data_IF_776348333945
#
_entry.id   IF_776348333945
#
_cell.length_a   1.000
_cell.length_b   1.000
_cell.length_c   1.000
_cell.angle_alpha   90.00
_cell.angle_beta   90.00
_cell.angle_gamma   90.00
#
_symmetry.space_group_name_H-M   'P 1'
#
loop_
_entity.id
_entity.type
_entity.pdbx_description
1 polymer ?
#
# COMPACT_ATOMS: atom_id res chain seq x y z
N UNK A 1 15.78 28.58 39.56
CA UNK A 1 17.15 28.50 40.57
C UNK A 1 17.29 26.82 40.88
N UNK A 2 16.57 25.96 41.27
CA UNK A 2 17.41 24.35 41.84
C UNK A 2 16.85 23.60 39.74
N UNK A 3 15.89 24.68 39.48
CA UNK A 3 15.76 23.60 38.11
C UNK A 3 16.66 24.53 36.96
N UNK A 4 17.02 25.21 37.20
CA UNK A 4 18.08 25.98 36.27
C UNK A 4 19.71 24.99 36.31
N UNK A 5 19.96 24.70 37.49
CA UNK A 5 20.76 24.57 38.50
C UNK A 5 21.43 22.52 37.06
N UNK A 6 19.88 22.28 37.46
CA UNK A 6 20.02 21.07 37.08
C UNK A 6 20.09 20.51 35.73
N UNK A 7 19.29 21.64 34.77
CA UNK A 7 19.27 21.61 33.53
C UNK A 7 20.81 21.82 32.85
N UNK A 8 21.42 23.06 33.58
CA UNK A 8 22.84 23.71 33.30
C UNK A 8 23.84 22.57 33.07
N UNK A 9 23.77 21.47 34.56
CA UNK A 9 24.53 20.31 34.65
C UNK A 9 24.34 19.32 33.81
N UNK A 10 22.98 19.04 32.72
CA UNK A 10 22.80 18.38 32.02
C UNK A 10 23.74 18.67 30.66
N UNK A 11 23.11 20.36 30.55
CA UNK A 11 23.72 20.27 29.37
C UNK A 11 25.30 20.80 29.01
N UNK A 12 25.99 21.36 30.48
CA UNK A 12 27.49 20.94 30.46
C UNK A 12 27.94 19.79 30.22
N UNK A 13 27.28 18.61 30.39
CA UNK A 13 27.61 17.26 30.19
C UNK A 13 27.77 16.83 28.44
N UNK A 14 26.45 17.41 28.05
CA UNK A 14 26.12 17.20 26.92
C UNK A 14 27.24 17.67 25.40
N UNK A 15 28.03 18.90 26.17
CA UNK A 15 28.75 19.76 25.08
C UNK A 15 30.11 18.51 25.70
N UNK A 16 30.53 17.95 26.42
CA UNK A 16 32.00 17.33 26.18
C UNK A 16 31.95 15.99 25.89
N UNK A 17 30.89 15.09 25.70
CA UNK A 17 30.63 14.14 24.81
C UNK A 17 30.94 13.66 23.37
N UNK A 18 31.79 13.09 22.75
CA UNK A 18 32.26 12.61 21.42
C UNK A 18 30.69 12.43 20.36
N UNK A 19 30.85 12.82 19.44
CA UNK A 19 30.03 12.97 18.23
C UNK A 19 29.89 11.93 17.70
N UNK A 20 28.55 10.81 18.82
CA UNK A 20 28.73 9.28 18.27
C UNK A 20 26.85 9.33 18.20
N UNK A 21 26.09 8.67 17.18
CA UNK A 21 24.87 8.81 17.85
C UNK A 21 24.17 7.81 19.17
N UNK A 22 24.99 7.13 19.94
CA UNK A 22 24.94 6.75 21.18
C UNK A 22 24.72 7.97 22.62
N UNK A 23 25.66 9.34 21.90
CA UNK A 23 25.73 10.15 23.04
C UNK A 23 24.16 11.24 23.31
N UNK A 24 23.99 11.07 21.92
CA UNK A 24 22.74 11.57 21.41
C UNK A 24 21.51 11.06 22.24
N UNK A 25 20.89 9.93 22.13
CA UNK A 25 20.61 9.21 22.78
C UNK A 25 19.85 9.27 24.18
N UNK A 26 21.33 9.61 24.95
CA UNK A 26 21.80 9.85 26.54
C UNK A 26 21.27 11.12 26.72
N UNK A 27 21.63 11.87 25.94
CA UNK A 27 21.13 13.45 26.10
C UNK A 27 19.54 13.59 26.28
N UNK A 28 18.55 12.82 25.51
CA UNK A 28 17.36 12.99 25.27
C UNK A 28 16.89 12.56 26.31
N UNK A 29 17.21 11.13 27.07
CA UNK A 29 16.97 9.92 28.42
C UNK A 29 16.77 11.45 29.23
N UNK A 30 17.81 11.86 29.72
CA UNK A 30 18.04 12.91 30.67
C UNK A 30 17.07 14.16 30.78
N UNK A 31 17.02 14.47 29.84
CA UNK A 31 15.78 15.69 29.73
C UNK A 31 14.43 15.09 29.81
N UNK A 32 14.24 13.87 29.13
CA UNK A 32 12.55 13.11 28.66
C UNK A 32 12.34 12.79 30.77
N UNK A 33 12.62 13.05 31.60
CA UNK A 33 12.41 12.79 32.82
C UNK A 33 11.45 12.86 33.16
N UNK A 34 10.29 12.35 34.26
CA UNK A 34 8.53 12.63 34.36
C UNK A 34 8.67 13.62 35.44
N UNK A 35 9.75 14.20 35.64
CA UNK A 35 9.37 16.35 36.02
C UNK A 35 9.37 17.06 34.85
N UNK A 36 9.54 16.82 33.48
CA UNK A 36 9.69 17.46 32.44
C UNK A 36 8.35 17.92 31.88
N UNK A 37 7.15 17.01 32.06
CA UNK A 37 6.01 16.95 31.59
C UNK A 37 4.98 18.37 32.03
N UNK A 38 5.42 19.07 33.51
CA UNK A 38 4.48 20.24 34.33
C UNK A 38 4.95 21.44 33.95
N UNK A 39 7.05 21.31 33.14
CA UNK A 39 7.39 21.97 32.93
C UNK A 39 7.51 22.71 31.08
N UNK A 40 6.64 21.82 30.13
CA UNK A 40 6.44 21.74 28.91
C UNK A 40 4.55 22.15 28.83
N UNK A 41 3.53 21.96 29.71
CA UNK A 41 2.49 22.18 29.64
C UNK A 41 2.59 24.19 29.69
N UNK A 42 3.25 24.10 31.08
CA UNK A 42 3.74 26.09 30.91
C UNK A 42 4.55 26.35 29.98
N UNK A 43 5.04 25.70 29.05
CA UNK A 43 6.21 26.61 28.18
C UNK A 43 5.38 26.32 26.67
N UNK A 44 4.19 24.91 26.66
CA UNK A 44 3.68 25.50 25.63
C UNK A 44 2.01 26.74 25.70
N UNK A 45 1.77 27.22 26.61
CA UNK A 45 1.26 28.12 27.21
C UNK A 45 1.64 29.21 27.14
N UNK A 46 3.14 29.51 27.87
CA UNK A 46 3.84 31.15 26.92
C UNK A 46 4.24 31.07 25.45
N UNK A 47 4.55 29.74 24.74
CA UNK A 47 4.26 29.88 23.60
C UNK A 47 3.27 30.74 22.78
N UNK A 48 1.78 30.27 23.08
CA UNK A 48 0.68 31.04 23.07
C UNK A 48 0.52 32.40 23.32
N UNK A 49 1.54 33.17 24.46
CA UNK A 49 1.70 34.51 24.60
C UNK A 49 2.64 34.97 23.77
N UNK A 50 3.56 33.89 23.11
CA UNK A 50 4.81 35.10 22.48
C UNK A 50 5.55 35.09 23.76
N UNK A 51 6.15 34.03 25.13
CA UNK A 51 6.80 34.45 25.81
C UNK A 51 7.44 33.02 25.66
N UNK A 52 9.02 33.46 25.43
CA UNK A 52 9.45 31.97 25.70
C UNK A 52 10.80 32.06 26.92
N UNK A 53 9.99 31.21 28.09
CA UNK A 53 10.79 31.70 29.41
C UNK A 53 11.81 30.37 29.72
N UNK A 54 12.42 30.15 28.38
CA UNK A 54 13.71 28.97 28.54
C UNK A 54 14.48 30.15 27.39
N UNK A 55 14.68 30.78 27.07
CA UNK A 55 14.82 31.37 25.45
C UNK A 55 16.33 30.84 25.01
N UNK A 56 17.65 31.02 26.00
CA UNK A 56 19.20 31.25 25.01
C UNK A 56 20.07 29.72 25.18
N UNK A 57 19.41 28.97 25.65
CA UNK A 57 20.15 27.77 26.39
C UNK A 57 19.59 26.55 25.99
N UNK A 58 17.96 26.34 25.64
CA UNK A 58 17.06 25.53 25.29
C UNK A 58 16.76 25.70 23.47
N UNK A 59 16.37 27.20 23.02
CA UNK A 59 16.82 28.04 21.64
C UNK A 59 18.04 27.56 21.07
N UNK A 60 19.56 27.54 21.53
CA UNK A 60 20.29 27.13 21.19
C UNK A 60 20.75 25.55 20.95
N UNK A 61 20.10 24.97 22.10
CA UNK A 61 20.78 23.31 21.91
C UNK A 61 19.72 23.02 20.85
N UNK A 62 18.19 23.19 20.85
CA UNK A 62 17.57 23.13 19.85
C UNK A 62 18.00 23.43 18.36
N UNK A 63 18.67 24.45 18.21
CA UNK A 63 18.62 25.27 16.57
C UNK A 63 19.78 24.72 16.86
N UNK A 64 20.90 24.12 17.16
CA UNK A 64 22.01 23.02 17.20
C UNK A 64 21.75 22.06 16.70
N UNK A 65 21.34 21.42 17.69
CA UNK A 65 21.32 20.12 18.03
C UNK A 65 20.15 19.38 16.78
N UNK A 66 18.89 19.83 17.24
CA UNK A 66 18.17 19.66 16.05
C UNK A 66 18.15 19.74 13.96
N UNK A 67 18.61 20.87 13.98
CA UNK A 67 19.03 20.87 12.89
C UNK A 67 20.55 20.54 12.42
N UNK A 68 21.26 20.69 13.27
CA UNK A 68 22.47 18.63 13.33
C UNK A 68 21.77 17.74 12.68
N UNK A 69 20.75 17.62 13.58
CA UNK A 69 20.21 15.50 13.34
C UNK A 69 19.26 15.66 12.10
N UNK A 70 18.59 16.40 11.79
CA UNK A 70 18.09 16.98 10.74
C UNK A 70 18.85 17.27 9.30
N UNK A 71 19.89 18.03 9.82
CA UNK A 71 21.03 17.80 8.27
C UNK A 71 21.70 16.62 7.92
N UNK A 72 21.89 15.79 9.46
CA UNK A 72 22.72 14.38 8.84
C UNK A 72 21.94 13.59 8.70
N UNK A 73 20.17 13.94 9.00
CA UNK A 73 19.60 13.04 8.38
C UNK A 73 19.17 12.83 6.98
N UNK A 74 19.27 14.58 6.67
CA UNK A 74 19.24 14.63 4.98
C UNK A 74 20.43 14.46 4.40
N UNK A 75 21.69 14.48 4.81
CA UNK A 75 22.64 13.54 4.04
C UNK A 75 22.94 12.56 3.56
N UNK A 76 22.11 11.51 4.57
CA UNK A 76 21.88 9.99 4.78
C UNK A 76 21.62 9.78 3.72
N UNK A 77 20.76 10.12 2.47
CA UNK A 77 19.63 9.96 1.37
C UNK A 77 19.73 8.53 1.12
N UNK A 78 19.14 7.72 2.19
CA UNK A 78 18.75 6.16 2.21
C UNK A 78 17.58 6.13 2.75
N UNK A 79 16.94 5.10 1.61
CA UNK A 79 15.15 5.18 1.56
C UNK A 79 15.03 3.84 2.16
N UNK A 80 15.63 3.58 3.68
CA UNK A 80 15.91 2.38 4.05
C UNK A 80 14.84 2.47 5.66
N UNK A 81 14.04 1.56 5.06
CA UNK A 81 12.52 1.22 6.17
C UNK A 81 12.84 1.69 7.71
N UNK A 82 14.74 1.03 8.09
CA UNK A 82 14.71 0.86 9.58
C UNK A 82 15.48 2.66 10.05
N UNK A 83 15.73 3.31 9.29
CA UNK A 83 16.43 4.50 9.07
C UNK A 83 14.89 5.49 9.27
N UNK A 84 14.47 5.37 8.09
CA UNK A 84 12.75 6.13 8.55
C UNK A 84 12.58 5.91 9.33
N UNK A 85 11.85 4.87 9.96
CA UNK A 85 11.28 4.61 11.28
C UNK A 85 11.71 5.24 12.61
N UNK A 86 13.23 4.38 12.75
CA UNK A 86 14.06 5.48 13.88
C UNK A 86 14.12 7.12 13.65
N UNK A 87 14.12 7.44 12.65
CA UNK A 87 14.12 8.90 12.78
C UNK A 87 12.98 9.31 12.59
N UNK A 88 11.72 9.32 12.25
CA UNK A 88 10.31 9.30 12.44
C UNK A 88 9.65 8.92 13.66
N UNK A 89 10.35 8.30 14.29
CA UNK A 89 9.73 7.54 15.98
C UNK A 89 10.51 8.68 16.77
N UNK A 90 11.93 9.46 16.51
CA UNK A 90 12.65 10.05 17.20
C UNK A 90 11.88 11.70 16.98
N UNK A 91 11.89 12.17 15.89
CA UNK A 91 10.87 13.52 15.42
C UNK A 91 9.98 13.20 16.05
N UNK A 92 8.78 12.25 15.63
CA UNK A 92 7.40 12.12 17.12
C UNK A 92 7.70 12.66 18.29
N UNK A 93 8.51 11.43 18.67
CA UNK A 93 8.84 11.48 20.75
C UNK A 93 9.62 13.31 20.80
N UNK A 94 10.50 14.21 19.81
CA UNK A 94 10.09 15.23 20.39
C UNK A 94 9.22 16.18 19.92
N UNK A 95 8.48 15.89 18.96
CA UNK A 95 7.30 16.92 18.24
C UNK A 95 5.98 16.76 20.08
N UNK A 96 5.67 15.36 20.11
CA UNK A 96 5.03 15.39 21.51
C UNK A 96 5.93 15.69 22.70
N UNK A 97 7.09 15.94 22.55
CA UNK A 97 7.62 16.25 24.17
C UNK A 97 7.84 18.15 23.58
N UNK A 98 7.78 18.39 23.36
CA UNK A 98 7.62 19.86 23.02
C UNK A 98 6.29 20.66 23.05
N UNK A 99 5.39 19.86 22.58
CA UNK A 99 4.07 20.27 22.73
C UNK A 99 3.56 20.97 21.06
N UNK A 100 2.36 21.11 20.57
CA UNK A 100 2.20 21.71 19.19
C UNK A 100 2.23 23.02 18.76
N UNK A 101 2.59 23.94 19.63
CA UNK A 101 2.33 25.27 19.20
C UNK A 101 4.46 25.29 18.79
N UNK A 102 5.45 24.54 19.78
CA UNK A 102 6.78 24.82 19.62
C UNK A 102 7.13 24.34 18.10
N UNK A 103 6.21 22.89 18.01
CA UNK A 103 6.49 22.16 16.86
C UNK A 103 6.30 23.03 15.66
N UNK A 104 4.91 23.83 15.69
CA UNK A 104 4.48 24.78 14.41
C UNK A 104 5.29 25.69 14.13
N UNK A 105 5.83 26.53 15.41
CA UNK A 105 7.04 27.79 15.08
C UNK A 105 8.25 27.00 14.88
N UNK A 106 9.15 26.18 15.33
CA UNK A 106 10.09 26.22 15.29
C UNK A 106 10.93 24.98 14.40
N UNK A 107 9.68 23.75 14.68
CA UNK A 107 9.94 22.69 13.91
C UNK A 107 9.74 22.22 12.44
N UNK A 108 8.54 22.55 12.24
CA UNK A 108 7.86 22.52 10.75
C UNK A 108 8.94 23.26 9.89
N UNK A 109 8.84 24.71 10.50
CA UNK A 109 10.03 25.44 9.22
C UNK A 109 11.09 25.00 8.86
N UNK A 110 12.14 24.17 9.58
CA UNK A 110 13.15 23.45 9.43
C UNK A 110 13.32 22.53 8.17
N UNK A 111 12.11 21.62 7.97
CA UNK A 111 12.20 20.61 6.90
C UNK A 111 11.23 21.58 5.72
N UNK A 112 10.47 22.23 5.66
CA UNK A 112 9.95 23.02 4.33
C UNK A 112 9.26 24.46 4.97
N UNK A 113 9.43 24.96 4.03
CA UNK A 113 8.98 25.95 3.92
C UNK A 113 7.74 26.39 2.44
N UNK A 114 7.51 24.88 2.07
CA UNK A 114 6.29 24.92 1.00
C UNK A 114 5.43 23.40 1.66
N UNK A 115 3.91 23.64 1.88
CA UNK A 115 3.45 22.53 2.29
C UNK A 115 3.08 21.55 1.35
N UNK A 116 3.49 21.69 -0.20
CA UNK A 116 3.51 20.64 -1.32
C UNK A 116 4.69 20.72 -2.18
N UNK A 117 5.38 19.30 -2.16
CA UNK A 117 6.94 19.27 -2.67
C UNK A 117 6.99 20.03 -4.08
N UNK A 118 7.68 20.81 -4.19
CA UNK A 118 7.97 21.84 -5.77
C UNK A 118 8.92 21.01 -6.40
N UNK A 119 9.86 20.86 -6.16
CA UNK A 119 10.93 19.92 -7.13
C UNK A 119 11.80 18.50 -7.23
N UNK A 120 11.90 17.78 -8.16
CA UNK A 120 12.41 16.55 -8.09
C UNK A 120 13.12 16.49 -7.06
N UNK A 121 14.16 17.04 -6.23
CA UNK A 121 15.56 16.88 -5.66
C UNK A 121 14.51 16.58 -4.48
N UNK A 122 13.75 17.78 -4.43
CA UNK A 122 13.23 17.46 -2.88
C UNK A 122 12.05 15.85 -3.08
N UNK A 123 11.56 16.01 -3.39
CA UNK A 123 10.72 14.18 -3.75
C UNK A 123 11.96 13.16 -3.51
N UNK A 124 12.84 13.23 -4.18
CA UNK A 124 13.94 12.18 -3.44
C UNK A 124 14.58 11.82 -2.20
N UNK A 125 14.80 13.03 -1.81
CA UNK A 125 15.29 13.21 -0.05
C UNK A 125 14.87 12.67 0.86
N UNK A 126 15.23 11.85 1.58
CA UNK A 126 14.60 11.40 3.32
C UNK A 126 13.71 12.33 4.05
N UNK A 127 14.16 13.89 3.71
CA UNK A 127 13.69 15.01 4.25
C UNK A 127 12.16 15.05 3.77
N UNK A 128 11.56 14.57 3.00
CA UNK A 128 10.73 14.48 2.45
C UNK A 128 9.58 13.44 2.66
N UNK A 129 10.07 12.23 2.85
CA UNK A 129 9.23 11.61 3.56
C UNK A 129 9.18 11.94 5.15
N UNK A 130 9.93 11.77 5.70
CA UNK A 130 10.11 12.20 7.19
C UNK A 130 8.80 13.34 7.71
N UNK A 131 9.46 14.46 6.63
CA UNK A 131 8.13 15.59 6.94
C UNK A 131 6.24 14.69 6.71
N UNK A 132 6.34 13.79 6.11
CA UNK A 132 4.85 12.90 6.12
C UNK A 132 4.74 12.14 7.16
N UNK A 133 5.83 11.65 8.19
CA UNK A 133 5.97 10.31 8.58
C UNK A 133 6.11 10.78 10.24
N UNK A 134 7.32 11.75 10.28
CA UNK A 134 7.33 12.35 11.41
C UNK A 134 6.50 13.71 11.57
N UNK A 135 6.85 14.21 10.84
CA UNK A 135 6.20 15.82 11.41
C UNK A 135 4.80 16.03 11.32
N UNK A 136 3.96 15.36 9.97
CA UNK A 136 2.67 15.50 9.93
C UNK A 136 2.21 14.59 10.65
N UNK A 137 2.66 13.61 11.08
CA UNK A 137 1.95 12.14 12.31
C UNK A 137 2.25 12.14 13.36
N UNK A 138 2.70 13.46 13.77
CA UNK A 138 2.81 13.73 15.44
C UNK A 138 1.42 14.28 16.00
N UNK A 139 0.52 14.59 14.97
CA UNK A 139 -1.04 14.72 15.63
C UNK A 139 -1.98 14.16 14.79
N UNK A 140 -2.83 13.91 15.27
CA UNK A 140 -4.39 13.29 14.89
C UNK A 140 -5.91 14.49 15.13
N UNK A 141 -5.09 15.87 14.81
CA UNK A 141 -6.35 17.05 14.78
C UNK A 141 -6.69 16.60 13.70
N UNK A 142 -7.68 17.24 12.84
CA UNK A 142 -8.43 16.98 11.41
C UNK A 142 -7.58 17.85 10.56
N UNK A 143 -7.25 19.03 11.37
CA UNK A 143 -5.95 20.07 10.14
C UNK A 143 -5.02 19.24 9.68
N UNK A 144 -4.34 18.99 10.31
CA UNK A 144 -3.15 18.26 10.57
C UNK A 144 -3.52 16.90 9.51
N UNK A 145 -4.63 16.30 9.80
CA UNK A 145 -5.04 15.35 8.63
C UNK A 145 -4.88 15.11 7.38
N UNK A 146 -5.93 16.38 7.68
CA UNK A 146 -6.24 17.44 5.88
C UNK A 146 -4.64 17.55 5.11
N UNK A 147 -3.62 18.33 6.23
CA UNK A 147 -2.68 18.80 5.78
C UNK A 147 -1.54 17.24 5.38
N UNK A 148 -1.69 16.16 5.96
CA UNK A 148 -1.34 14.85 5.39
C UNK A 148 -1.59 14.52 4.65
N UNK A 149 -2.72 14.17 4.02
CA UNK A 149 -3.99 13.91 3.03
C UNK A 149 -3.50 14.58 1.53
N UNK A 150 -3.21 16.21 1.81
CA UNK A 150 -2.92 16.87 0.67
C UNK A 150 -1.44 16.78 0.35
N UNK A 151 -0.67 16.29 1.44
CA UNK A 151 0.43 16.64 1.10
C UNK A 151 1.36 15.48 0.47
N UNK A 152 0.66 13.83 0.69
CA UNK A 152 0.61 12.47 -0.25
C UNK A 152 0.07 12.64 -1.44
N UNK A 153 -1.23 13.26 -1.88
CA UNK A 153 -1.48 13.39 -2.75
C UNK A 153 -0.80 14.10 -4.01
N UNK A 154 -0.65 15.60 -3.19
CA UNK A 154 0.19 16.58 -3.97
C UNK A 154 1.86 15.44 -4.64
N UNK A 155 2.52 14.98 -3.73
CA UNK A 155 3.80 13.93 -4.06
C UNK A 155 3.33 12.79 -5.01
N UNK A 156 1.99 12.25 -5.29
CA UNK A 156 1.22 11.10 -5.79
C UNK A 156 1.04 11.66 -7.39
N UNK A 157 0.75 13.09 -7.24
CA UNK A 157 -0.04 13.70 -8.34
C UNK A 157 2.13 14.16 -9.29
N UNK A 158 2.84 14.69 -8.54
CA UNK A 158 3.96 15.09 -8.88
C UNK A 158 4.66 14.36 -8.99
N UNK A 159 5.00 12.94 -8.55
CA UNK A 159 5.70 11.90 -8.81
C UNK A 159 5.46 11.07 -9.93
N UNK A 160 3.94 10.85 -10.22
CA UNK A 160 3.15 10.70 -11.72
C UNK A 160 3.38 11.63 -12.64
N UNK A 161 3.33 12.40 -12.79
CA UNK A 161 3.14 13.68 -13.90
C UNK A 161 4.53 13.73 -14.35
N UNK A 162 5.66 13.41 -13.45
CA UNK A 162 6.92 13.82 -13.65
C UNK A 162 7.68 12.33 -14.07
N UNK A 163 7.22 11.12 -13.69
CA UNK A 163 7.78 9.63 -13.82
C UNK A 163 8.39 9.15 -13.45
N UNK A 164 8.64 9.85 -11.84
CA UNK A 164 9.28 9.35 -10.97
C UNK A 164 9.49 8.04 -10.08
N UNK A 165 10.65 7.82 -9.52
CA UNK A 165 10.33 6.85 -8.74
C UNK A 165 9.26 6.83 -7.70
N UNK A 166 8.47 5.97 -7.66
CA UNK A 166 7.26 5.93 -6.51
C UNK A 166 7.71 5.72 -5.16
N UNK A 167 9.63 5.12 -4.93
CA UNK A 167 9.90 4.41 -3.44
C UNK A 167 9.19 5.53 -2.75
N UNK A 168 9.71 6.87 -2.68
CA UNK A 168 9.37 7.24 -1.47
C UNK A 168 7.94 7.71 -1.32
N UNK A 169 6.73 6.78 -2.23
CA UNK A 169 5.44 7.31 -1.80
C UNK A 169 5.04 6.05 -1.09
N UNK A 170 5.72 4.98 -1.25
CA UNK A 170 6.16 3.41 -0.89
C UNK A 170 6.51 3.83 0.30
N UNK A 171 8.08 4.07 0.72
CA UNK A 171 8.44 4.44 1.96
C UNK A 171 7.37 5.31 3.02
N UNK A 172 6.40 6.06 2.64
CA UNK A 172 6.03 6.93 3.36
C UNK A 172 4.29 5.82 3.39
N UNK A 173 3.85 5.06 3.10
CA UNK A 173 2.84 4.38 2.86
C UNK A 173 2.96 3.35 3.86
N UNK A 174 4.06 2.88 3.23
CA UNK A 174 5.11 2.01 4.84
C UNK A 174 5.01 2.31 6.18
N UNK A 175 5.71 3.14 6.33
CA UNK A 175 5.52 4.18 7.67
C UNK A 175 4.54 4.26 8.40
N UNK A 176 3.52 5.18 7.53
CA UNK A 176 2.25 5.85 8.13
C UNK A 176 1.45 4.57 8.14
N UNK A 177 0.77 3.81 7.42
CA UNK A 177 0.49 2.77 7.47
C UNK A 177 0.12 1.45 8.89
N UNK A 178 1.55 1.38 9.89
CA UNK A 178 1.85 1.30 10.79
C UNK A 178 0.97 1.51 12.20
N UNK A 179 0.24 2.81 11.78
CA UNK A 179 -0.60 3.48 12.62
C UNK A 179 -1.68 3.05 11.91
N UNK A 180 -2.57 2.68 12.82
CA UNK A 180 -4.22 2.46 13.06
C UNK A 180 -4.82 3.44 12.57
N UNK A 181 -4.25 4.63 13.34
CA UNK A 181 -4.92 5.84 12.93
C UNK A 181 -5.22 7.00 11.50
N UNK A 182 -4.23 6.06 11.11
CA UNK A 182 -3.41 6.93 9.81
C UNK A 182 -4.20 5.87 8.58
N UNK A 183 -4.20 4.71 8.87
CA UNK A 183 -4.86 4.03 7.42
C UNK A 183 -6.32 4.57 6.93
N UNK A 184 -7.35 4.80 7.38
CA UNK A 184 -8.12 5.52 6.68
C UNK A 184 -8.25 6.44 5.85
N UNK A 185 -6.97 7.55 6.39
CA UNK A 185 -6.24 8.56 5.07
C UNK A 185 -5.73 7.76 4.30
N UNK A 186 -4.87 6.80 4.58
CA UNK A 186 -4.22 6.39 2.88
C UNK A 186 -5.37 5.96 1.86
N UNK A 187 -6.04 4.81 2.68
CA UNK A 187 -7.24 4.41 1.53
C UNK A 187 -8.15 5.62 1.53
N UNK A 188 -8.17 6.60 1.69
CA UNK A 188 -9.12 7.80 1.04
C UNK A 188 -8.68 8.17 0.05
N UNK A 189 -7.17 8.34 0.21
CA UNK A 189 -6.28 8.94 -0.90
C UNK A 189 -6.24 7.70 -2.11
N UNK A 190 -5.97 6.90 -1.86
CA UNK A 190 -6.02 5.78 -2.82
C UNK A 190 -7.33 5.42 -3.61
N UNK A 191 -8.48 5.25 -2.81
CA UNK A 191 -9.75 5.39 -3.62
C UNK A 191 -9.89 6.56 -4.43
N UNK A 192 -9.49 7.76 -3.64
CA UNK A 192 -10.16 8.83 -4.32
C UNK A 192 -9.04 9.26 -5.62
N UNK A 193 -7.93 8.58 -5.41
CA UNK A 193 -6.87 8.35 -6.70
C UNK A 193 -6.86 7.55 -8.30
N UNK A 194 -7.82 7.13 -7.66
CA UNK A 194 -8.18 5.69 -9.01
C UNK A 194 -8.99 5.97 -9.79
N UNK A 195 -9.81 7.37 -9.47
CA UNK A 195 -10.61 7.84 -10.92
C UNK A 195 -9.86 9.27 -11.59
N UNK A 196 -8.60 9.49 -11.23
CA UNK A 196 -7.89 10.63 -12.02
C UNK A 196 -7.75 9.93 -13.39
N UNK A 197 -7.58 10.82 -14.48
CA UNK A 197 -7.73 11.04 -15.57
C UNK A 197 -6.48 10.75 -15.79
N UNK A 198 -5.10 11.03 -15.52
CA UNK A 198 -4.15 10.83 -15.40
C UNK A 198 -3.76 8.59 -14.98
N UNK A 199 -3.41 8.43 -16.31
CA UNK A 199 -2.93 7.13 -16.10
C UNK A 199 -2.30 6.17 -15.41
N UNK A 200 -0.82 7.59 -15.13
CA UNK A 200 0.24 7.21 -14.12
C UNK A 200 0.27 7.35 -12.60
N UNK A 201 -1.24 7.89 -12.69
CA UNK A 201 -1.70 8.15 -11.29
C UNK A 201 -2.53 6.99 -10.76
N UNK A 202 -3.31 7.11 -11.69
CA UNK A 202 -4.15 4.95 -11.41
C UNK A 202 -3.16 3.80 -11.14
N UNK A 203 -1.55 3.69 -11.86
CA UNK A 203 -0.86 2.41 -11.61
C UNK A 203 -0.26 2.82 -10.63
N UNK A 204 0.11 4.14 -9.99
CA UNK A 204 0.87 4.42 -8.93
C UNK A 204 0.10 3.97 -7.57
N UNK A 205 -1.50 4.04 -7.85
CA UNK A 205 -1.96 4.44 -7.28
C UNK A 205 -2.14 2.55 -6.89
N UNK A 206 -2.50 1.74 -7.60
CA UNK A 206 -2.50 0.03 -7.54
C UNK A 206 -1.19 -0.47 -6.95
N UNK A 207 0.25 0.36 -7.15
CA UNK A 207 1.54 -0.31 -6.84
C UNK A 207 1.36 0.08 -4.61
N UNK A 208 0.42 1.47 -4.52
CA UNK A 208 0.70 1.77 -3.47
C UNK A 208 -0.79 0.71 -2.81
N UNK A 209 -1.70 -0.05 -3.55
CA UNK A 209 -2.54 -0.53 -2.88
C UNK A 209 -1.68 -1.92 -2.51
N UNK A 210 -0.66 -2.26 -3.06
CA UNK A 210 0.10 -3.64 -2.59
C UNK A 210 0.68 -3.60 -1.38
N UNK A 211 0.96 -2.46 -1.08
CA UNK A 211 1.87 -2.02 0.44
C UNK A 211 0.33 -1.93 1.57
N UNK A 212 -0.70 -0.99 1.35
CA UNK A 212 -1.60 -0.78 2.22
C UNK A 212 -2.24 -2.47 2.69
N UNK A 213 -2.69 -3.25 1.23
CA UNK A 213 -3.28 -4.44 2.27
C UNK A 213 -2.26 -5.20 2.82
N UNK A 214 -1.02 -4.92 2.95
CA UNK A 214 -0.44 -5.96 4.18
C UNK A 214 -0.44 -4.97 5.02
N UNK A 215 -1.10 -3.84 5.72
CA UNK A 215 -1.25 -3.19 6.44
C UNK A 215 -2.57 -3.04 7.22
N UNK A 216 -3.70 -3.20 6.74
CA UNK A 216 -4.85 -2.77 7.38
C UNK A 216 -5.67 -4.13 7.37
N UNK A 217 -6.61 -4.65 8.11
CA UNK A 217 -7.25 -5.64 8.45
C UNK A 217 -8.36 -6.06 7.26
N UNK A 218 -8.67 -7.36 7.03
CA UNK A 218 -9.51 -7.83 6.18
C UNK A 218 -10.60 -7.46 6.08
N UNK A 219 -11.20 -6.78 7.29
CA UNK A 219 -12.93 -6.62 6.49
C UNK A 219 -12.86 -4.89 5.86
N UNK A 220 -11.92 -4.21 6.51
CA UNK A 220 -11.66 -2.67 5.72
C UNK A 220 -11.50 -2.86 4.33
N UNK A 221 -10.70 -3.74 4.01
CA UNK A 221 -10.46 -4.11 2.54
C UNK A 221 -11.73 -4.50 1.63
N UNK A 222 -12.59 -5.54 2.14
CA UNK A 222 -13.90 -5.90 1.51
C UNK A 222 -14.83 -5.05 1.03
N UNK A 223 -15.30 -3.97 2.15
CA UNK A 223 -16.14 -2.76 2.18
C UNK A 223 -15.46 -1.44 1.60
N UNK A 224 -14.10 -0.88 2.15
CA UNK A 224 -13.99 0.00 1.24
C UNK A 224 -12.41 0.03 -0.07
N UNK A 225 -12.46 -1.03 -0.53
CA UNK A 225 -11.05 -0.81 -1.37
C UNK A 225 -11.66 -2.00 -2.53
N UNK A 226 -12.54 -3.04 -2.41
CA UNK A 226 -12.74 -3.73 -3.35
C UNK A 226 -14.04 -3.28 -4.67
N UNK A 227 -15.00 -2.40 -4.01
CA UNK A 227 -15.86 -1.46 -5.19
C UNK A 227 -15.11 -0.81 -6.05
N UNK A 228 -13.68 0.22 -5.36
CA UNK A 228 -13.23 0.79 -6.64
C UNK A 228 -12.40 0.07 -7.26
N UNK A 229 -11.60 -1.10 -7.15
CA UNK A 229 -10.38 -2.03 -7.57
C UNK A 229 -11.31 -2.29 -8.88
N UNK A 230 -12.48 -3.43 -8.36
CA UNK A 230 -13.52 -3.68 -9.59
C UNK A 230 -13.65 -2.93 -10.43
N UNK A 231 -14.07 -1.65 -10.13
CA UNK A 231 -14.57 -0.17 -11.34
C UNK A 231 -12.91 -0.41 -12.46
N UNK A 232 -12.33 0.13 -11.60
CA UNK A 232 -10.88 0.22 -11.79
C UNK A 232 -10.40 -0.49 -12.96
N UNK A 233 -10.42 -2.19 -12.94
CA UNK A 233 -10.64 -3.32 -13.32
C UNK A 233 -11.35 -3.80 -14.51
N UNK A 234 -13.05 -3.35 -14.75
CA UNK A 234 -13.83 -3.24 -15.49
C UNK A 234 -14.49 -2.11 -16.17
N UNK A 235 -13.95 -1.22 -15.60
CA UNK A 235 -14.66 0.15 -16.27
C UNK A 235 -13.91 0.53 -18.18
N UNK A 236 -15.22 -0.20 -18.92
CA UNK A 236 -14.88 -0.10 -20.46
C UNK A 236 -13.98 0.99 -21.27
N UNK A 237 -14.69 2.55 -20.35
CA UNK A 237 -14.62 3.71 -20.44
C UNK A 237 -13.28 4.51 -19.86
N UNK A 238 -11.99 3.27 -19.28
CA UNK A 238 -10.88 3.24 -19.14
C UNK A 238 -9.98 3.11 -20.87
N UNK A 239 -9.22 3.87 -21.45
CA UNK A 239 -8.13 3.80 -22.30
C UNK A 239 -7.59 2.13 -22.54
N UNK A 240 -8.16 1.26 -23.69
CA UNK A 240 -7.54 -0.34 -23.50
C UNK A 240 -6.09 -0.01 -22.99
N UNK A 241 -5.26 0.98 -23.89
CA UNK A 241 -4.16 0.44 -24.15
C UNK A 241 -3.57 0.92 -22.63
N UNK A 242 -4.16 1.37 -21.76
CA UNK A 242 -3.64 1.22 -19.90
C UNK A 242 -4.27 -0.29 -19.40
N UNK A 243 -4.86 -0.55 -19.80
CA UNK A 243 -5.65 -1.81 -19.17
C UNK A 243 -4.67 -2.96 -20.12
N UNK A 244 -4.26 -2.95 -20.95
CA UNK A 244 -3.34 -4.00 -21.64
C UNK A 244 -1.94 -3.94 -21.44
N UNK A 245 -1.65 -2.59 -20.47
CA UNK A 245 -0.04 -2.06 -20.11
C UNK A 245 0.45 -3.42 -19.21
N UNK A 246 1.76 -3.96 -19.86
CA UNK A 246 2.22 -5.32 -18.68
C UNK A 246 2.23 -4.80 -17.06
N UNK A 247 2.26 -3.52 -17.23
CA UNK A 247 2.66 -3.35 -15.73
C UNK A 247 1.65 -2.84 -14.71
N UNK A 248 0.31 -2.67 -15.27
CA UNK A 248 -1.50 -2.23 -14.87
C UNK A 248 -1.34 -4.07 -14.53
N UNK A 249 -1.66 -5.11 -15.62
CA UNK A 249 -1.83 -6.17 -15.44
C UNK A 249 -1.18 -6.85 -14.04
N UNK A 250 0.02 -6.48 -13.91
CA UNK A 250 1.03 -7.51 -13.37
C UNK A 250 0.29 -6.59 -12.06
N UNK A 251 0.74 -5.47 -11.24
CA UNK A 251 -0.16 -5.06 -10.16
C UNK A 251 -1.73 -5.18 -9.84
N UNK A 252 -2.48 -5.44 -10.79
CA UNK A 252 -4.12 -5.95 -10.63
C UNK A 252 -3.94 -7.43 -10.03
N UNK A 253 -3.01 -8.43 -10.58
CA UNK A 253 -2.87 -10.15 -10.72
C UNK A 253 -2.35 -9.57 -9.03
N UNK A 254 -0.89 -9.31 -8.65
CA UNK A 254 -0.56 -8.85 -7.43
C UNK A 254 -1.64 -8.34 -6.52
N UNK A 255 -2.44 -7.56 -6.84
CA UNK A 255 -3.77 -6.87 -5.73
C UNK A 255 -4.04 -7.70 -5.49
N UNK A 256 -4.72 -9.16 -6.53
CA UNK A 256 -5.71 -9.88 -6.40
C UNK A 256 -5.83 -10.93 -5.28
N UNK A 257 -4.33 -11.44 -6.21
CA UNK A 257 -3.70 -12.62 -4.85
C UNK A 257 -3.36 -11.90 -3.49
N UNK A 258 -3.27 -11.01 -3.06
CA UNK A 258 -3.24 -10.73 -1.62
C UNK A 258 -4.51 -10.27 -1.18
N UNK A 259 -5.61 -10.10 -1.81
CA UNK A 259 -7.25 -10.16 -1.14
C UNK A 259 -7.70 -11.33 -1.31
N UNK A 260 -7.42 -11.70 -1.94
CA UNK A 260 -8.20 -13.46 -2.47
C UNK A 260 -9.05 -14.29 -1.57
N UNK A 261 -7.61 -14.70 -0.66
CA UNK A 261 -8.06 -15.67 0.53
C UNK A 261 -9.17 -15.20 1.67
N UNK A 262 -9.20 -13.52 1.82
CA UNK A 262 -9.95 -13.14 2.39
C UNK A 262 -11.50 -12.73 2.31
N UNK A 263 -11.37 -12.30 0.65
CA UNK A 263 -12.47 -11.77 -0.11
C UNK A 263 -13.59 -12.82 0.07
N UNK A 264 -14.84 -12.44 0.15
CA UNK A 264 -16.03 -13.20 0.70
C UNK A 264 -16.19 -14.32 -0.87
N UNK A 265 -16.57 -15.51 -0.57
CA UNK A 265 -16.60 -16.41 -2.12
C UNK A 265 -17.12 -16.56 -3.25
N UNK A 266 -18.17 -15.24 -2.76
CA UNK A 266 -19.09 -14.63 -4.16
C UNK A 266 -18.09 -13.43 -5.02
N UNK A 267 -17.71 -12.85 -4.17
CA UNK A 267 -16.72 -12.45 -5.12
C UNK A 267 -15.13 -12.83 -5.95
N UNK A 268 -14.74 -13.74 -4.94
CA UNK A 268 -14.03 -14.35 -5.81
C UNK A 268 -14.44 -15.21 -6.62
N UNK A 269 -15.57 -15.65 -6.62
CA UNK A 269 -16.00 -16.53 -8.00
C UNK A 269 -16.37 -15.97 -9.24
N UNK A 270 -17.11 -15.01 -9.05
CA UNK A 270 -18.04 -13.79 -9.99
C UNK A 270 -16.91 -13.24 -10.62
N UNK A 271 -15.73 -12.89 -9.41
CA UNK A 271 -14.86 -11.21 -10.35
C UNK A 271 -13.36 -11.97 -9.86
N UNK A 272 -13.13 -12.02 -8.84
CA UNK A 272 -11.15 -12.70 -8.83
C UNK A 272 -10.97 -13.58 -10.12
N UNK A 273 -12.02 -14.94 -10.01
CA UNK A 273 -10.98 -16.06 -10.91
C UNK A 273 -11.41 -15.90 -12.17
N UNK A 274 -12.64 -15.36 -12.59
CA UNK A 274 -12.93 -14.82 -14.74
C UNK A 274 -11.94 -13.63 -14.56
N UNK A 275 -11.47 -12.55 -14.13
CA UNK A 275 -10.42 -11.73 -14.37
C UNK A 275 -8.92 -12.61 -14.47
N UNK A 276 -8.72 -13.19 -13.93
CA UNK A 276 -7.00 -13.60 -13.56
C UNK A 276 -7.19 -15.02 -14.99
N UNK A 277 -8.57 -15.60 -15.05
CA UNK A 277 -8.75 -16.25 -16.58
C UNK A 277 -9.00 -16.07 -17.87
N UNK A 278 -9.13 -14.25 -17.76
CA UNK A 278 -8.66 -13.77 -18.66
C UNK A 278 -7.47 -13.38 -19.12
N UNK A 279 -6.86 -12.40 -18.07
CA UNK A 279 -5.50 -12.17 -18.07
C UNK A 279 -4.49 -13.64 -18.64
N UNK A 280 -4.87 -14.92 -17.79
CA UNK A 280 -4.10 -15.94 -18.31
C UNK A 280 -4.09 -16.47 -20.14
N UNK A 281 -5.61 -16.32 -20.29
CA UNK A 281 -5.89 -16.62 -21.71
C UNK A 281 -5.21 -15.66 -22.61
N UNK A 282 -5.05 -14.42 -22.12
CA UNK A 282 -4.48 -13.30 -22.97
C UNK A 282 -2.90 -13.54 -23.01
N UNK A 283 -2.09 -13.88 -21.76
CA UNK A 283 -0.97 -14.16 -21.68
C UNK A 283 -0.41 -15.22 -22.30
N UNK A 284 -1.23 -16.53 -22.63
CA UNK A 284 -1.09 -17.36 -23.29
C UNK A 284 -1.00 -16.79 -25.28
N UNK A 285 -1.77 -15.87 -25.64
CA UNK A 285 -1.66 -15.93 -26.92
C UNK A 285 -0.88 -15.10 -27.52
N UNK A 286 0.28 -14.69 -26.35
CA UNK A 286 1.26 -13.80 -26.72
C UNK A 286 2.46 -14.59 -27.33
N UNK A 287 2.67 -14.89 -28.75
CA UNK A 287 3.85 -15.67 -29.40
C UNK A 287 5.18 -15.08 -29.27
N UNK A 288 5.56 -13.73 -29.16
CA UNK A 288 6.55 -12.59 -29.81
C UNK A 288 7.53 -12.73 -28.81
N UNK A 289 8.90 -13.50 -29.32
CA UNK A 289 9.66 -13.87 -28.66
C UNK A 289 10.20 -12.48 -28.15
N UNK A 290 10.21 -11.02 -28.35
CA UNK A 290 10.41 -9.84 -27.42
C UNK A 290 9.37 -9.75 -26.08
N UNK A 291 8.29 -10.60 -25.81
CA UNK A 291 7.53 -10.89 -24.83
C UNK A 291 7.90 -11.67 -23.98
N UNK A 292 8.64 -12.73 -24.51
CA UNK A 292 9.02 -13.97 -23.20
C UNK A 292 9.42 -13.76 -21.69
N UNK A 293 9.80 -12.55 -22.11
CA UNK A 293 10.05 -12.08 -19.97
C UNK A 293 8.91 -11.47 -19.23
N UNK A 294 8.22 -10.68 -20.25
CA UNK A 294 6.86 -9.94 -19.85
C UNK A 294 5.86 -11.00 -19.42
N UNK A 295 5.97 -11.97 -20.50
CA UNK A 295 5.05 -13.32 -20.43
C UNK A 295 4.95 -14.04 -19.38
N UNK A 296 6.67 -14.68 -19.11
CA UNK A 296 7.27 -15.41 -17.84
C UNK A 296 6.81 -14.63 -16.45
N UNK A 297 6.86 -13.17 -16.66
CA UNK A 297 6.50 -12.25 -15.69
C UNK A 297 4.83 -12.77 -14.98
N UNK A 298 4.09 -11.88 -15.95
CA UNK A 298 2.66 -12.82 -15.52
C UNK A 298 2.01 -13.68 -15.24
N UNK A 299 2.69 -15.08 -15.72
CA UNK A 299 2.67 -16.25 -15.30
C UNK A 299 3.24 -16.61 -14.14
N UNK A 300 3.96 -15.82 -13.49
CA UNK A 300 4.42 -16.45 -12.67
C UNK A 300 3.35 -15.71 -11.44
N UNK A 301 2.88 -14.57 -11.27
CA UNK A 301 1.84 -13.81 -10.75
C UNK A 301 1.00 -14.46 -10.60
N UNK A 302 0.62 -14.96 -11.90
CA UNK A 302 -1.09 -15.74 -12.02
C UNK A 302 -1.05 -17.28 -11.20
N UNK A 303 0.74 -17.82 -11.41
CA UNK A 303 0.94 -19.22 -10.58
C UNK A 303 0.84 -19.15 -9.03
N UNK A 304 1.14 -17.80 -8.39
CA UNK A 304 1.41 -17.31 -7.08
C UNK A 304 -0.56 -17.12 -7.05
N UNK A 305 -1.10 -16.24 -7.62
CA UNK A 305 -2.58 -16.31 -7.16
C UNK A 305 -3.27 -17.41 -7.29
N UNK A 306 -3.06 -18.12 -8.41
CA UNK A 306 -3.69 -19.69 -8.25
C UNK A 306 -3.21 -20.81 -7.59
N UNK A 307 -1.92 -20.68 -6.77
CA UNK A 307 -1.83 -21.59 -6.00
C UNK A 307 -2.30 -20.83 -4.27
N UNK A 308 -2.17 -20.08 -4.18
CA UNK A 308 -3.00 -18.95 -3.29
C UNK A 308 -4.72 -19.74 -2.96
N UNK A 309 -5.34 -19.20 -3.92
CA UNK A 309 -6.86 -19.64 -4.16
C UNK A 309 -7.37 -21.24 -4.05
N UNK A 310 -6.19 -21.98 -4.68
CA UNK A 310 -6.21 -23.54 -4.45
C UNK A 310 -6.84 -24.06 -3.01
N UNK A 311 -5.94 -23.59 -2.00
CA UNK A 311 -6.90 -23.56 -0.50
C UNK A 311 -8.14 -22.94 -0.64
N UNK A 312 -9.02 -22.27 -1.21
CA UNK A 312 -10.04 -22.01 -0.53
C UNK A 312 -11.16 -23.02 -1.03
N UNK A 313 -12.51 -22.38 -0.39
CA UNK A 313 -13.51 -23.47 -1.19
C UNK A 313 -14.07 -23.03 -2.45
N UNK A 314 -14.50 -23.24 -3.08
CA UNK A 314 -15.00 -22.74 -5.00
C UNK A 314 -16.28 -23.69 -5.04
N UNK A 315 -16.94 -22.93 -5.35
CA UNK A 315 -18.20 -23.63 -5.70
C UNK A 315 -18.07 -24.59 -7.22
N UNK A 316 -18.52 -25.65 -7.71
CA UNK A 316 -18.15 -26.34 -9.16
C UNK A 316 -18.55 -25.80 -10.30
N UNK A 317 -19.70 -25.17 -10.74
CA UNK A 317 -19.69 -24.18 -11.33
C UNK A 317 -18.42 -22.84 -11.63
N UNK A 318 -17.87 -22.29 -10.41
CA UNK A 318 -16.51 -21.39 -10.62
C UNK A 318 -15.30 -22.15 -10.80
N UNK A 319 -15.03 -23.43 -10.35
CA UNK A 319 -13.87 -24.09 -10.81
C UNK A 319 -14.19 -24.49 -12.47
N UNK A 320 -15.08 -25.16 -13.16
CA UNK A 320 -15.44 -25.62 -14.08
C UNK A 320 -15.04 -24.09 -15.32
N UNK A 321 -16.20 -22.63 -14.81
CA UNK A 321 -15.89 -21.91 -15.94
C UNK A 321 -15.08 -21.13 -15.75
N UNK A 322 -14.09 -20.84 -14.46
CA UNK A 322 -13.02 -19.93 -14.65
C UNK A 322 -11.63 -20.50 -13.94
N UNK A 323 -11.81 -21.32 -13.04
CA UNK A 323 -9.94 -21.97 -12.35
C UNK A 323 -9.54 -22.65 -13.16
N UNK A 324 -10.36 -24.14 -13.84
CA UNK A 324 -9.45 -24.68 -14.30
C UNK A 324 -9.20 -23.82 -16.01
N UNK A 325 -10.05 -23.39 -16.72
CA UNK A 325 -9.75 -22.82 -18.32
C UNK A 325 -8.33 -21.68 -17.54
N UNK A 326 -8.72 -21.12 -17.04
CA UNK A 326 -7.09 -20.37 -16.32
C UNK A 326 -5.88 -21.16 -16.11
N UNK A 327 -6.11 -22.14 -15.16
CA UNK A 327 -4.59 -23.10 -15.27
C UNK A 327 -4.67 -23.78 -16.56
N UNK A 328 -5.54 -23.87 -16.74
CA UNK A 328 -4.59 -24.69 -18.27
C UNK A 328 -4.18 -23.53 -19.33
N UNK A 329 -4.59 -22.09 -19.63
CA UNK A 329 -3.89 -21.35 -20.43
C UNK A 329 -2.51 -21.05 -19.17
N UNK A 330 -2.21 -21.29 -17.84
CA UNK A 330 -0.83 -20.35 -17.56
C UNK A 330 0.08 -22.03 -17.29
N UNK A 331 -0.90 -23.39 -18.12
CA UNK A 331 -0.08 -24.63 -17.66
C UNK A 331 0.66 -24.42 -19.11
N UNK A 332 -0.05 -23.96 -19.81
CA UNK A 332 0.53 -24.00 -21.86
C UNK A 332 1.75 -22.92 -21.68
N UNK A 333 1.71 -21.87 -21.15
CA UNK A 333 2.91 -21.21 -20.30
C UNK A 333 3.67 -21.67 -19.97
N UNK A 334 3.92 -22.12 -18.95
CA UNK A 334 4.73 -22.92 -18.40
C UNK A 334 5.47 -23.82 -19.21
N UNK A 335 5.21 -24.78 -19.10
CA UNK A 335 5.23 -26.15 -20.83
C UNK A 335 6.77 -25.19 -22.00
N UNK A 336 6.12 -24.16 -21.77
CA UNK A 336 7.09 -23.43 -22.92
C UNK A 336 8.11 -22.66 -22.37
N UNK A 337 7.94 -21.95 -20.91
CA UNK A 337 8.68 -21.13 -20.19
C UNK A 337 9.37 -21.47 -19.08
N UNK A 338 8.52 -22.29 -18.21
CA UNK A 338 9.09 -22.90 -16.78
C UNK A 338 8.67 -24.20 -16.54
N UNK A 339 9.34 -25.19 -17.40
CA UNK A 339 9.19 -27.17 -17.49
C UNK A 339 9.08 -27.40 -16.23
N UNK A 340 9.77 -26.92 -15.15
CA UNK A 340 10.09 -27.14 -13.84
C UNK A 340 9.00 -27.38 -12.95
N UNK A 341 8.06 -26.14 -12.96
CA UNK A 341 6.72 -25.93 -12.90
C UNK A 341 5.39 -26.49 -12.77
N UNK A 342 5.42 -27.43 -13.63
CA UNK A 342 4.09 -28.06 -14.74
C UNK A 342 4.01 -29.13 -13.92
N UNK A 343 4.57 -29.62 -12.71
CA UNK A 343 4.29 -30.50 -12.26
C UNK A 343 3.61 -30.10 -10.85
N UNK A 344 3.51 -29.09 -10.64
CA UNK A 344 2.83 -28.79 -9.39
C UNK A 344 1.56 -27.87 -9.99
N UNK A 345 1.52 -27.60 -10.62
CA UNK A 345 0.00 -27.40 -11.91
C UNK A 345 -0.78 -28.01 -12.05
N UNK A 346 -0.35 -29.59 -12.28
CA UNK A 346 -0.80 -30.58 -13.03
C UNK A 346 -1.16 -31.24 -11.74
N UNK A 347 -0.61 -30.95 -10.48
CA UNK A 347 -1.43 -31.19 -9.30
C UNK A 347 -2.59 -30.76 -8.75
N UNK A 348 -2.44 -30.07 -8.80
CA UNK A 348 -3.54 -28.39 -8.79
C UNK A 348 -4.57 -28.83 -9.45
N UNK A 349 -4.08 -28.90 -10.87
CA UNK A 349 -5.57 -29.16 -11.78
C UNK A 349 -6.06 -30.55 -11.42
N UNK A 350 -5.81 -31.55 -10.80
CA UNK A 350 -6.12 -33.04 -10.87
C UNK A 350 -6.96 -32.57 -9.85
N UNK A 351 -6.51 -32.38 -8.51
CA UNK A 351 -7.49 -32.04 -7.44
C UNK A 351 -8.42 -31.34 -7.79
N UNK A 352 -8.50 -30.36 -7.93
CA UNK A 352 -9.56 -29.53 -9.10
C UNK A 352 -10.43 -30.46 -9.67
N UNK A 353 -10.50 -30.87 -10.75
CA UNK A 353 -10.56 -31.95 -11.60
C UNK A 353 -11.67 -33.25 -10.80
N UNK A 354 -10.76 -33.62 -10.19
CA UNK A 354 -11.69 -34.28 -8.73
C UNK A 354 -12.90 -33.57 -7.74
N UNK A 355 -12.25 -32.72 -7.32
CA UNK A 355 -13.24 -31.98 -6.53
C UNK A 355 -14.33 -31.44 -7.18
N UNK A 356 -14.39 -31.19 -8.64
CA UNK A 356 -15.79 -31.04 -9.57
C UNK A 356 -16.79 -32.24 -10.06
N UNK A 357 -15.72 -33.56 -9.81
CA UNK A 357 -16.18 -35.33 -9.65
C UNK A 357 -16.91 -34.97 -8.81
N UNK A 358 -16.67 -34.68 -7.20
CA UNK A 358 -17.32 -35.21 -6.15
C UNK A 358 -18.76 -34.22 -6.46
N UNK A 359 -18.64 -32.98 -6.99
CA UNK A 359 -19.46 -32.00 -6.87
C UNK A 359 -21.10 -32.64 -7.88
N UNK A 360 -20.47 -33.35 -8.96
CA UNK A 360 -21.41 -34.18 -10.11
C UNK A 360 -22.44 -35.08 -9.36
N UNK A 361 -20.94 -36.18 -8.84
CA UNK A 361 -21.75 -37.25 -7.53
C UNK A 361 -22.89 -37.25 -7.01
N UNK A 362 -22.99 -36.05 -5.71
CA UNK A 362 -23.40 -35.55 -5.03
C UNK A 362 -24.75 -34.74 -5.80
N UNK A 363 -24.53 -33.85 -6.52
CA UNK A 363 -25.61 -33.08 -7.15
C UNK A 363 -26.75 -34.47 -7.62
N UNK A 364 -26.03 -35.98 -8.07
CA UNK A 364 -26.15 -36.69 -9.14
C UNK A 364 -27.42 -37.90 -8.02
N UNK A 365 -27.25 -37.47 -6.74
CA UNK A 365 -27.98 -38.09 -4.93
C UNK A 365 -29.03 -37.28 -5.26
N UNK A 366 -28.81 -35.90 -5.37
CA UNK A 366 -30.01 -34.85 -4.76
C UNK A 366 -30.87 -34.55 -6.10
N UNK A 367 -31.41 -35.17 -6.84
CA UNK A 367 -32.25 -35.02 -7.57
C UNK A 367 -33.80 -35.11 -7.20
N UNK A 368 -34.69 -34.49 -6.34
CA UNK A 368 -35.50 -34.24 -5.84
C UNK A 368 -35.68 -32.97 -5.03
N UNK A 369 -35.95 -31.86 -5.71
CA UNK A 369 -36.23 -30.81 -5.28
C UNK A 369 -35.71 -29.05 -6.23
N UNK A 370 -36.92 -29.00 -7.11
CA UNK A 370 -37.08 -27.27 -7.46
C UNK A 370 -36.11 -26.18 -8.22
N UNK A 371 -36.34 -25.63 -8.93
CA UNK A 371 -35.77 -24.43 -9.37
C UNK A 371 -35.62 -23.19 -8.76
N UNK A 372 -34.83 -22.95 -8.81
CA UNK A 372 -34.43 -21.81 -8.47
C UNK A 372 -34.39 -20.30 -9.06
N UNK A 373 -35.52 -20.07 -9.38
CA UNK A 373 -35.19 -18.35 -9.97
C UNK A 373 -34.58 -17.22 -9.03
N UNK A 374 -33.92 -16.53 -9.54
CA UNK A 374 -33.25 -15.44 -9.29
C UNK A 374 -33.45 -14.20 -10.02
N UNK A 375 -34.00 -13.27 -10.50
CA UNK A 375 -33.86 -12.34 -11.04
C UNK A 375 -33.52 -11.15 -9.80
N UNK A 376 -32.51 -10.14 -10.51
CA UNK A 376 -32.52 -8.74 -9.93
C UNK A 376 -31.56 -8.35 -8.89
N UNK A 377 -30.87 -7.97 -9.36
CA UNK A 377 -30.19 -6.47 -8.81
C UNK A 377 -29.02 -5.87 -9.24
N UNK A 378 -28.62 -5.69 -10.78
CA UNK A 378 -27.18 -5.44 -11.14
C UNK A 378 -27.29 -4.64 -11.94
N UNK A 379 -27.26 -3.14 -11.59
CA UNK A 379 -26.85 -2.26 -12.72
C UNK A 379 -25.72 -1.24 -12.57
N UNK A 380 -24.86 -1.50 -13.99
CA UNK A 380 -23.85 -1.02 -14.24
C UNK A 380 -22.60 -1.64 -13.52
N UNK A 381 -22.31 -2.37 -12.50
CA UNK A 381 -21.31 -3.53 -11.97
C UNK A 381 -21.37 -4.73 -13.00
N UNK A 382 -22.22 -5.05 -13.88
CA UNK A 382 -22.63 -6.49 -14.61
C UNK A 382 -22.15 -6.13 -16.25
N UNK A 383 -21.80 -5.22 -16.22
CA UNK A 383 -20.79 -5.05 -18.41
C UNK A 383 -19.34 -5.60 -18.16
N UNK A 384 -18.64 -5.35 -17.84
CA UNK A 384 -17.34 -5.77 -17.39
C UNK A 384 -17.32 -6.88 -17.54
N UNK A 385 -18.10 -7.26 -15.84
CA UNK A 385 -18.10 -8.70 -15.26
C UNK A 385 -18.49 -9.90 -16.54
N UNK A 386 -19.45 -8.78 -17.40
CA UNK A 386 -19.92 -10.24 -18.36
C UNK A 386 -18.84 -10.57 -19.42
N UNK A 387 -18.20 -9.33 -19.89
CA UNK A 387 -16.98 -9.61 -20.91
C UNK A 387 -16.20 -10.46 -20.55
N UNK A 388 -15.71 -10.62 -19.16
CA UNK A 388 -14.49 -11.31 -18.58
C UNK A 388 -15.38 -13.21 -18.85
N UNK A 389 -16.74 -12.97 -18.42
CA UNK A 389 -17.62 -14.40 -18.05
C UNK A 389 -17.73 -14.63 -19.37
N UNK A 390 -17.87 -14.46 -20.16
CA UNK A 390 -18.06 -14.54 -21.65
C UNK A 390 -16.70 -15.40 -22.21
N UNK A 391 -15.53 -14.41 -21.74
CA UNK A 391 -14.76 -14.65 -22.99
C UNK A 391 -14.22 -16.25 -22.20
N UNK A 392 -14.34 -16.46 -20.63
CA UNK A 392 -13.86 -17.65 -19.88
C UNK A 392 -15.08 -18.93 -20.41
N UNK A 393 -15.96 -18.56 -20.44
CA UNK A 393 -17.14 -19.53 -21.27
C UNK A 393 -16.66 -20.53 -22.40
N UNK A 394 -16.11 -19.35 -23.14
CA UNK A 394 -15.21 -20.23 -24.50
C UNK A 394 -14.42 -20.69 -24.40
N UNK A 395 -13.21 -20.18 -23.71
CA UNK A 395 -11.99 -21.57 -23.29
C UNK A 395 -12.78 -22.82 -22.34
N UNK A 396 -13.60 -22.46 -21.61
CA UNK A 396 -14.24 -23.73 -21.27
C UNK A 396 -14.79 -24.75 -22.46
N UNK A 397 -15.49 -24.23 -23.07
CA UNK A 397 -16.04 -24.53 -24.22
C UNK A 397 -14.58 -25.39 -24.94
N UNK A 398 -13.67 -24.84 -25.34
CA UNK A 398 -12.22 -25.41 -26.33
C UNK A 398 -11.86 -26.48 -25.47
N UNK A 399 -11.71 -26.31 -23.77
CA UNK A 399 -10.84 -27.27 -23.25
C UNK A 399 -11.58 -28.55 -23.18
N UNK A 400 -13.05 -28.63 -22.79
CA UNK A 400 -13.62 -29.77 -22.79
C UNK A 400 -13.83 -30.65 -24.02
N UNK A 401 -13.91 -29.53 -25.17
CA UNK A 401 -13.78 -30.43 -26.65
C UNK A 401 -12.17 -31.29 -26.99
N UNK A 402 -11.42 -30.96 -26.27
CA UNK A 402 -10.24 -31.67 -26.01
C UNK A 402 -9.74 -32.66 -25.46
N UNK A 403 -11.39 -32.98 -24.44
CA UNK A 403 -11.23 -34.52 -23.89
C UNK A 403 -12.04 -35.55 -24.61
#
# INVERSE_FOLDING_TARGET
MKIDHDLSQSISSARTLPDTTSSVFFQLHTILSPNSEKLLDHYDQCAINGEFPFTDQIEQYIDVFLKRSFDTIAATDMMNGKVIHACSEFIKTISRYFGRNFWKLKIKPLYTTSNSPTSQDEIRSTKFVLYATGVLCSWTTEQERAELTQYIYDALLLIANQKLSINTLQAMYSEIGTDANFQDILLSILRDSLTNTNPQVRLYTLQLFNITLGLVDHSTISHKILPALITLASDDDIDPAFRDEHRVQSEFIKTFTQIAPHAESKFREEFILPFLAFIASQNSQQQSERGQAKRLEIATYLFEAYSALSCCFHSGQSILNSFLPGLYCLRVDFAQLRPDSVAVLDSIIKDLEHKLEQYRQDSSLLIGGTNLNQENIRGRMLKGLTNFRDSTEKLTYRFIKKK
#
